data_IF_814529532862
#
_entry.id   IF_814529532862
#
_cell.length_a   1.000
_cell.length_b   1.000
_cell.length_c   1.000
_cell.angle_alpha   90.00
_cell.angle_beta   90.00
_cell.angle_gamma   90.00
#
_symmetry.space_group_name_H-M   'P 1'
#
loop_
_entity.id
_entity.type
_entity.pdbx_description
1 polymer ?
#
# COMPACT_ATOMS: atom_id res chain seq x y z
N UNK A 1 18.53 3.91 -2.07
CA UNK A 1 17.93 3.54 -1.24
C UNK A 1 16.27 4.44 -1.93
N UNK A 2 15.14 3.64 -1.68
CA UNK A 2 14.21 3.88 -1.85
C UNK A 2 13.97 5.43 -1.20
N UNK A 3 14.89 5.42 0.29
CA UNK A 3 14.58 6.69 1.09
C UNK A 3 14.93 7.84 0.89
N UNK A 4 16.20 8.05 0.27
CA UNK A 4 16.67 8.89 -0.14
C UNK A 4 16.19 10.26 -0.76
N UNK A 5 15.15 10.00 -1.17
CA UNK A 5 14.61 11.53 -1.40
C UNK A 5 12.70 11.53 -1.36
N UNK A 6 12.80 11.10 0.16
CA UNK A 6 11.93 11.49 1.02
C UNK A 6 11.19 12.39 1.17
N UNK A 7 10.46 13.45 1.22
CA UNK A 7 10.22 14.50 1.91
C UNK A 7 8.76 14.50 2.89
N UNK A 8 9.60 14.80 4.32
CA UNK A 8 8.15 15.14 5.13
C UNK A 8 7.42 15.76 5.07
N UNK A 9 5.93 15.39 5.43
CA UNK A 9 4.61 16.48 5.81
C UNK A 9 4.24 16.20 7.31
N UNK A 10 3.62 17.25 7.61
CA UNK A 10 2.63 16.60 9.23
C UNK A 10 1.10 17.16 8.55
N UNK A 11 0.68 16.98 7.79
CA UNK A 11 -0.31 17.26 7.66
C UNK A 11 -0.92 16.15 6.57
N UNK A 12 -2.25 15.97 7.51
CA UNK A 12 -3.12 15.57 7.98
C UNK A 12 -2.47 15.10 9.37
N UNK A 13 -1.47 14.06 9.14
CA UNK A 13 -0.47 13.18 10.10
C UNK A 13 0.61 13.13 9.11
N UNK A 14 2.11 12.59 10.42
CA UNK A 14 3.10 12.44 9.45
C UNK A 14 3.37 11.36 8.86
N UNK A 15 3.65 11.92 7.25
CA UNK A 15 4.08 10.87 6.25
C UNK A 15 4.76 11.71 5.24
N UNK A 16 5.38 10.66 4.84
CA UNK A 16 6.54 11.09 3.73
C UNK A 16 6.35 10.53 2.32
N UNK A 17 6.88 11.70 1.15
CA UNK A 17 6.51 11.32 0.05
C UNK A 17 7.47 11.03 -0.57
N UNK A 18 7.61 9.73 -1.64
CA UNK A 18 8.66 9.11 -2.59
C UNK A 18 8.47 9.35 -4.07
N UNK A 19 9.65 10.50 -4.51
CA UNK A 19 9.95 10.64 -6.02
C UNK A 19 10.53 9.94 -6.77
N UNK A 20 9.96 8.70 -7.19
CA UNK A 20 10.89 7.97 -8.25
C UNK A 20 11.37 6.52 -7.30
N UNK A 21 10.84 6.21 -6.22
CA UNK A 21 11.14 4.86 -5.64
C UNK A 21 11.42 3.73 -6.64
N UNK A 22 11.00 3.30 -7.33
CA UNK A 22 10.99 2.18 -8.19
C UNK A 22 11.82 2.25 -9.39
N UNK A 23 12.46 1.17 -9.62
CA UNK A 23 13.41 0.96 -10.66
C UNK A 23 12.74 0.43 -12.09
N UNK A 24 13.15 0.65 -13.14
CA UNK A 24 12.28 0.40 -14.26
C UNK A 24 11.70 -1.09 -14.31
N UNK A 25 12.97 -2.14 -14.04
CA UNK A 25 13.08 -3.40 -13.62
C UNK A 25 11.54 -3.89 -12.90
N UNK A 26 11.41 -3.32 -11.40
CA UNK A 26 10.32 -3.32 -10.41
C UNK A 26 9.11 -3.04 -11.31
N UNK A 27 8.84 -1.66 -12.21
CA UNK A 27 8.12 -0.95 -12.46
C UNK A 27 7.45 -1.91 -13.64
N UNK A 28 7.94 -2.56 -14.50
CA UNK A 28 7.84 -3.62 -15.68
C UNK A 28 7.32 -5.05 -15.15
N UNK A 29 7.76 -5.54 -13.97
CA UNK A 29 6.63 -6.81 -13.14
C UNK A 29 6.14 -6.60 -12.37
N UNK A 30 6.33 -5.61 -11.72
CA UNK A 30 4.34 -4.69 -11.46
C UNK A 30 3.31 -4.64 -12.30
N UNK A 31 3.67 -3.91 -13.64
CA UNK A 31 3.01 -3.90 -15.26
C UNK A 31 2.32 -5.95 -15.62
N UNK A 32 3.38 -6.48 -15.68
CA UNK A 32 2.93 -8.03 -16.07
C UNK A 32 2.81 -8.74 -15.06
N UNK A 33 2.58 -8.32 -13.84
CA UNK A 33 1.65 -9.12 -12.55
C UNK A 33 0.61 -10.06 -12.84
N UNK A 34 0.69 -11.04 -12.46
CA UNK A 34 -1.07 -11.77 -12.64
C UNK A 34 -1.58 -11.42 -11.62
N UNK A 35 -2.29 -10.79 -11.72
CA UNK A 35 -3.34 -9.83 -10.72
C UNK A 35 -4.71 -10.57 -10.80
N UNK A 36 -4.86 -11.44 -9.75
CA UNK A 36 -6.26 -11.64 -9.59
C UNK A 36 -7.49 -11.28 -8.29
N UNK A 37 -8.23 -10.98 -8.30
CA UNK A 37 -9.53 -11.23 -7.55
C UNK A 37 -9.41 -12.52 -6.42
N UNK A 38 -9.49 -12.09 -5.16
CA UNK A 38 -8.86 -13.57 -4.62
C UNK A 38 -10.52 -14.17 -4.26
N UNK A 39 -11.17 -13.10 -4.31
CA UNK A 39 -12.77 -13.40 -3.85
C UNK A 39 -13.16 -14.27 -4.91
N UNK A 40 -13.07 -14.26 -6.57
CA UNK A 40 -13.37 -14.59 -7.51
C UNK A 40 -13.14 -16.23 -7.53
N UNK A 41 -11.64 -16.16 -7.02
CA UNK A 41 -11.01 -16.92 -7.41
C UNK A 41 -10.86 -17.91 -5.90
N UNK A 42 -11.90 -17.78 -5.39
CA UNK A 42 -11.65 -18.39 -3.90
C UNK A 42 -10.55 -18.84 -3.00
N UNK A 43 -9.60 -17.96 -3.44
CA UNK A 43 -8.24 -18.10 -2.51
C UNK A 43 -9.04 -18.12 -1.16
N UNK A 44 -7.29 -19.10 -0.03
CA UNK A 44 -7.47 -18.59 0.78
C UNK A 44 -6.90 -17.31 1.60
N UNK A 45 -7.06 -16.74 2.78
CA UNK A 45 -6.38 -15.67 3.22
C UNK A 45 -5.73 -15.77 3.44
N UNK A 46 -4.52 -14.96 3.54
CA UNK A 46 -2.87 -15.67 4.00
C UNK A 46 -2.94 -14.56 5.16
N UNK A 47 -3.85 -14.31 5.96
CA UNK A 47 -3.41 -13.96 7.93
C UNK A 47 -3.27 -12.25 7.61
N UNK A 48 -3.45 -11.55 6.45
CA UNK A 48 -2.98 -10.27 6.09
C UNK A 48 -4.65 -9.14 6.38
N UNK A 49 -5.47 -10.10 6.61
CA UNK A 49 -7.06 -8.92 6.07
C UNK A 49 -7.14 -8.74 5.26
N UNK A 50 -6.65 -8.75 4.21
CA UNK A 50 -6.83 -8.10 2.46
C UNK A 50 -8.40 -7.98 1.98
N UNK A 51 -9.12 -9.54 2.36
CA UNK A 51 -10.01 -9.78 1.78
C UNK A 51 -11.48 -9.67 3.06
N UNK A 52 -11.44 -9.83 4.10
CA UNK A 52 -12.51 -9.72 5.28
C UNK A 52 -12.41 -9.55 6.69
N UNK A 53 -11.20 -9.12 6.92
CA UNK A 53 -10.81 -9.40 8.36
C UNK A 53 -10.30 -10.62 8.75
N UNK A 54 -10.32 -11.70 8.30
CA UNK A 54 -9.60 -12.90 9.00
C UNK A 54 -10.55 -14.12 8.86
N UNK A 55 -11.99 -13.81 8.32
CA UNK A 55 -13.27 -15.21 8.60
C UNK A 55 -13.81 -15.15 7.17
N UNK A 56 -13.24 -15.03 5.84
CA UNK A 56 -13.64 -15.18 4.74
C UNK A 56 -15.12 -14.72 4.23
N UNK A 57 -15.34 -12.90 5.08
CA UNK A 57 -16.22 -12.60 4.91
C UNK A 57 -16.17 -11.23 4.72
N UNK A 58 -16.94 -10.58 4.07
CA UNK A 58 -16.63 -8.95 3.72
C UNK A 58 -17.44 -8.11 5.30
N UNK A 59 -16.55 -7.32 5.65
CA UNK A 59 -17.10 -6.94 6.81
C UNK A 59 -18.14 -5.54 6.00
N UNK A 60 -19.28 -5.90 7.02
CA UNK A 60 -20.47 -4.88 7.20
C UNK A 60 -19.74 -3.59 7.01
N UNK A 61 -20.13 -2.50 5.83
CA UNK A 61 -19.76 -1.36 6.27
C UNK A 61 -18.02 -0.97 5.63
N UNK A 62 -17.37 -2.15 5.47
CA UNK A 62 -16.33 -1.68 4.74
C UNK A 62 -16.62 -2.15 3.21
N UNK A 63 -16.26 -1.48 2.22
CA UNK A 63 -17.88 -1.66 0.92
C UNK A 63 -17.40 -2.85 0.41
N UNK A 64 -18.59 -3.23 0.34
CA UNK A 64 -18.71 -4.78 -0.59
C UNK A 64 -18.19 -4.41 -2.00
N UNK A 65 -18.57 -3.65 -2.63
CA UNK A 65 -17.79 -3.07 -3.64
C UNK A 65 -16.17 -3.01 -3.51
N UNK A 66 -15.70 -2.97 -2.75
CA UNK A 66 -13.97 -2.66 -2.35
C UNK A 66 -13.44 -4.08 -2.64
N UNK A 67 -13.70 -5.17 -1.99
CA UNK A 67 -13.13 -6.23 -2.29
C UNK A 67 -13.63 -6.81 -3.26
N UNK A 68 -14.51 -6.56 -4.25
CA UNK A 68 -14.71 -7.54 -5.41
C UNK A 68 -14.32 -6.47 -6.09
N UNK A 69 -13.77 -5.27 -6.47
CA UNK A 69 -13.12 -4.89 -7.05
C UNK A 69 -11.37 -4.61 -7.37
N UNK A 70 -10.91 -5.62 -5.92
CA UNK A 70 -9.46 -5.22 -5.74
C UNK A 70 -8.52 -6.60 -6.20
N UNK A 71 -8.05 -6.43 -7.00
CA UNK A 71 -7.32 -7.37 -7.88
C UNK A 71 -5.40 -7.61 -7.36
N UNK A 72 -5.26 -8.73 -6.43
CA UNK A 72 -4.04 -8.92 -5.92
C UNK A 72 -2.90 -9.63 -6.70
N UNK A 73 -1.71 -9.45 -6.47
CA UNK A 73 -0.69 -10.16 -6.49
C UNK A 73 0.50 -10.56 -5.56
N UNK A 74 0.43 -11.44 -4.65
CA UNK A 74 1.11 -11.47 -4.06
C UNK A 74 3.04 -11.28 -3.93
N UNK A 75 3.93 -11.10 -3.42
CA UNK A 75 4.94 -11.54 -3.74
C UNK A 75 5.72 -11.96 -2.15
N UNK A 76 5.86 -13.53 -2.80
CA UNK A 76 5.72 -14.60 -1.73
C UNK A 76 7.29 -15.39 -2.01
N UNK A 77 7.25 -16.22 -1.23
CA UNK A 77 8.72 -17.03 -1.48
C UNK A 77 8.04 -18.06 -2.88
N UNK A 78 7.14 -18.62 -2.78
CA UNK A 78 6.62 -18.97 -3.81
C UNK A 78 6.63 -18.46 -5.43
N UNK A 79 6.73 -16.97 -4.99
CA UNK A 79 7.19 -16.76 -6.72
C UNK A 79 8.20 -15.23 -7.17
N UNK A 80 9.58 -16.08 -6.19
CA UNK A 80 10.16 -14.60 -6.03
C UNK A 80 11.56 -14.94 -7.30
N UNK A 81 11.12 -15.57 -7.52
CA UNK A 81 12.12 -16.10 -8.66
C UNK A 81 11.68 -15.29 -10.09
N UNK A 82 10.10 -15.08 -10.22
CA UNK A 82 9.15 -14.43 -11.40
C UNK A 82 9.20 -12.81 -10.96
N UNK A 83 9.66 -12.22 -10.26
CA UNK A 83 10.11 -10.98 -9.31
C UNK A 83 10.84 -10.86 -8.51
N UNK A 84 12.16 -10.84 -9.80
CA UNK A 84 12.95 -10.60 -8.99
C UNK A 84 13.72 -9.15 -8.50
N UNK A 85 13.30 -7.91 -9.52
CA UNK A 85 13.07 -7.03 -9.00
C UNK A 85 12.47 -6.26 -7.49
N UNK A 86 11.29 -6.84 -7.39
CA UNK A 86 10.60 -6.90 -6.19
C UNK A 86 10.91 -7.30 -5.00
N UNK A 87 11.27 -8.91 -5.08
CA UNK A 87 12.21 -9.53 -4.05
C UNK A 87 13.61 -8.70 -4.28
N UNK A 88 14.09 -8.01 -5.02
CA UNK A 88 15.09 -7.27 -4.06
C UNK A 88 14.89 -6.09 -3.53
N UNK A 89 13.78 -5.36 -3.63
CA UNK A 89 12.92 -4.39 -2.51
C UNK A 89 12.68 -4.75 -1.18
N UNK A 90 12.15 -5.73 -1.24
CA UNK A 90 11.75 -6.82 -0.23
C UNK A 90 13.01 -7.12 0.67
N UNK A 91 14.19 -7.33 0.35
CA UNK A 91 15.27 -7.46 0.40
C UNK A 91 15.97 -6.43 0.89
N UNK A 92 15.83 -5.51 0.37
CA UNK A 92 16.41 -4.14 0.63
C UNK A 92 15.95 -3.38 1.66
N UNK A 93 14.73 -3.80 1.82
CA UNK A 93 13.55 -2.92 2.92
C UNK A 93 13.86 -3.29 4.19
N UNK A 94 13.93 -4.88 4.35
CA UNK A 94 14.60 -5.78 5.64
C UNK A 94 15.84 -5.49 6.00
N UNK A 95 16.84 -4.99 4.74
CA UNK A 95 18.05 -4.77 5.28
C UNK A 95 17.94 -4.18 6.98
N UNK A 96 19.08 -4.50 7.39
CA UNK A 96 19.64 -4.02 9.12
C UNK A 96 19.65 -2.55 8.92
N UNK A 97 20.60 -2.13 7.99
CA UNK A 97 20.50 -0.69 8.15
C UNK A 97 19.01 0.00 7.16
N UNK A 98 18.75 -0.50 6.88
CA UNK A 98 17.40 0.38 5.58
C UNK A 98 16.41 0.03 6.88
N UNK A 99 16.02 -0.80 7.75
CA UNK A 99 15.11 -0.99 8.80
C UNK A 99 15.73 -0.01 10.16
N UNK A 100 16.77 0.39 10.31
CA UNK A 100 17.42 1.07 11.48
C UNK A 100 16.94 2.51 10.70
N UNK A 101 17.12 2.93 9.86
CA UNK A 101 17.00 4.35 9.11
C UNK A 101 15.40 4.18 9.09
N UNK A 102 14.95 3.61 8.75
CA UNK A 102 13.28 3.89 9.08
C UNK A 102 12.69 3.44 9.89
N UNK A 103 12.87 2.75 11.07
CA UNK A 103 12.53 3.34 12.72
C UNK A 103 13.20 4.34 13.23
N UNK A 104 14.42 4.87 12.97
CA UNK A 104 14.32 6.48 13.87
C UNK A 104 13.58 7.90 12.55
N UNK A 105 12.82 7.28 11.01
CA UNK A 105 12.19 8.06 10.93
C UNK A 105 10.62 8.27 11.16
N UNK A 106 10.39 6.80 11.49
CA UNK A 106 9.03 6.98 12.21
C UNK A 106 8.71 6.73 14.06
N UNK A 107 9.96 6.70 14.44
CA UNK A 107 10.03 6.56 15.88
C UNK A 107 9.25 5.38 16.33
N UNK A 108 9.82 4.11 15.94
CA UNK A 108 8.92 2.81 15.72
C UNK A 108 9.89 1.76 15.91
N UNK A 109 9.97 0.96 16.72
CA UNK A 109 11.21 -0.53 16.09
C UNK A 109 10.94 -1.45 15.30
N UNK A 110 11.42 -1.43 14.50
CA UNK A 110 11.50 -2.42 13.15
C UNK A 110 12.06 -4.11 13.11
N UNK A 111 12.87 -4.16 14.43
CA UNK A 111 13.39 -5.37 14.77
C UNK A 111 13.18 -6.34 14.36
N UNK A 112 11.99 -6.78 14.74
CA UNK A 112 11.37 -8.06 14.28
C UNK A 112 10.00 -7.78 13.54
N UNK A 113 10.34 -6.79 12.71
CA UNK A 113 9.00 -6.66 11.29
C UNK A 113 9.30 -7.06 10.06
N UNK A 114 8.20 -7.66 9.43
CA UNK A 114 8.90 -8.25 8.12
C UNK A 114 8.18 -7.48 6.95
N UNK A 115 8.39 -7.47 5.65
CA UNK A 115 8.07 -6.47 4.42
C UNK A 115 6.98 -7.59 3.98
N UNK A 116 5.25 -6.94 3.59
CA UNK A 116 4.86 -7.74 2.97
C UNK A 116 4.55 -6.83 2.12
N UNK A 117 4.54 -7.82 0.67
CA UNK A 117 4.28 -6.71 -0.79
C UNK A 117 3.66 -7.20 -1.14
N UNK A 118 2.49 -6.58 -1.96
CA UNK A 118 1.49 -6.77 -3.20
C UNK A 118 1.53 -6.04 -4.29
N UNK A 119 1.32 -6.53 -5.40
CA UNK A 119 0.79 -5.65 -5.97
C UNK A 119 -0.54 -5.90 -6.67
N UNK A 120 -1.45 -4.41 -6.12
CA UNK A 120 -2.60 -3.83 -6.72
C UNK A 120 -3.05 -2.97 -7.38
N UNK A 121 -4.27 -3.93 -8.26
CA UNK A 121 -5.28 -3.22 -9.34
C UNK A 121 -6.63 -2.88 -8.86
N UNK A 122 -6.64 -1.46 -8.42
CA UNK A 122 -8.29 -1.32 -7.85
C UNK A 122 -9.02 -1.20 -9.33
N UNK A 123 -10.08 -1.98 -9.66
CA UNK A 123 -11.08 -1.44 -10.61
C UNK A 123 -11.99 -0.59 -10.42
N UNK A 124 -12.45 0.02 -11.50
CA UNK A 124 -13.56 1.12 -11.89
C UNK A 124 -14.60 0.97 -10.33
N UNK A 125 -14.81 2.05 -9.92
CA UNK A 125 -16.04 1.81 -8.70
C UNK A 125 -15.37 1.51 -7.48
N UNK A 126 -14.07 0.91 -7.07
CA UNK A 126 -13.21 0.92 -5.97
C UNK A 126 -13.51 2.27 -5.13
N UNK A 127 -14.14 1.45 -3.90
CA UNK A 127 -13.66 2.40 -2.67
C UNK A 127 -13.51 2.12 -1.57
N UNK A 128 -13.37 2.88 -0.33
CA UNK A 128 -12.77 2.56 0.81
C UNK A 128 -12.85 3.25 2.02
N UNK A 129 -13.61 3.13 2.94
CA UNK A 129 -14.22 4.00 3.82
C UNK A 129 -12.98 4.55 4.68
N UNK A 130 -12.93 5.62 4.77
CA UNK A 130 -11.83 6.09 6.15
C UNK A 130 -11.38 5.14 7.45
N UNK A 131 -10.06 4.74 7.58
CA UNK A 131 -9.95 3.87 9.01
C UNK A 131 -8.35 3.83 8.96
N UNK A 132 -8.19 3.98 9.96
CA UNK A 132 -6.73 3.22 10.39
C UNK A 132 -6.63 2.13 10.12
N UNK A 133 -4.73 1.74 9.91
CA UNK A 133 -4.98 0.43 9.92
C UNK A 133 -4.79 -0.82 11.00
N UNK A 134 -4.50 -1.70 11.14
CA UNK A 134 -4.48 -2.53 12.15
C UNK A 134 -2.91 -2.42 13.03
N UNK A 135 -2.86 -2.92 14.82
CA UNK A 135 -1.90 -2.70 15.34
C UNK A 135 -0.85 -2.81 14.93
N UNK A 136 -0.97 -4.54 14.14
CA UNK A 136 -0.11 -5.63 13.76
C UNK A 136 1.26 -5.29 12.30
N UNK A 137 -0.04 -3.69 11.53
CA UNK A 137 0.99 -3.10 10.58
C UNK A 137 1.56 -1.76 10.75
N UNK A 138 2.58 -1.83 11.08
CA UNK A 138 3.64 -0.56 11.85
C UNK A 138 3.91 0.37 11.12
N UNK A 139 3.49 0.09 9.73
CA UNK A 139 3.91 1.17 8.48
C UNK A 139 3.35 0.53 6.79
N UNK A 140 2.61 1.73 6.88
CA UNK A 140 1.88 1.43 5.18
C UNK A 140 2.92 2.39 4.52
N UNK A 141 3.26 1.31 2.98
CA UNK A 141 4.00 2.48 1.93
C UNK A 141 2.82 1.81 0.80
N UNK A 142 2.54 2.93 -0.09
CA UNK A 142 2.17 2.93 -1.20
C UNK A 142 2.90 3.56 -2.20
N UNK A 143 3.09 2.86 -3.58
CA UNK A 143 4.06 3.21 -4.50
C UNK A 143 3.59 2.69 -5.81
N UNK A 144 2.94 4.19 -6.59
CA UNK A 144 2.06 3.87 -7.76
C UNK A 144 2.93 3.61 -8.89
N UNK A 145 1.98 3.30 -9.93
CA UNK A 145 2.86 2.93 -11.56
C UNK A 145 1.15 3.30 -12.08
N UNK A 146 1.58 4.58 -12.65
CA UNK A 146 0.47 5.18 -13.49
C UNK A 146 0.81 5.39 -15.25
N UNK A 147 1.19 4.15 -15.97
CA UNK A 147 1.50 4.31 -17.63
C UNK A 147 0.46 4.80 -18.34
N UNK A 148 -0.70 5.00 -18.17
CA UNK A 148 -1.83 4.80 -18.94
C UNK A 148 -2.53 6.20 -18.72
N UNK A 149 -1.87 7.37 -17.94
CA UNK A 149 -1.71 8.39 -17.68
C UNK A 149 -3.43 8.77 -17.29
N UNK A 150 -3.76 8.00 -15.93
CA UNK A 150 -5.32 8.06 -15.31
C UNK A 150 -4.84 9.15 -14.58
N UNK A 151 -6.13 9.53 -14.11
CA UNK A 151 -6.26 10.87 -13.36
C UNK A 151 -5.57 11.11 -12.09
N UNK A 152 -4.84 11.68 -11.85
CA UNK A 152 -4.41 12.04 -10.18
C UNK A 152 -4.58 11.76 -8.89
N UNK A 153 -6.68 11.78 -8.97
CA UNK A 153 -7.14 11.83 -7.82
C UNK A 153 -7.47 10.48 -7.51
N UNK A 154 -7.10 9.56 -8.54
CA UNK A 154 -7.44 8.02 -7.65
C UNK A 154 -6.50 7.90 -6.74
N UNK A 155 -5.46 8.03 -6.48
CA UNK A 155 -5.02 8.39 -5.44
C UNK A 155 -5.24 7.74 -4.08
N UNK A 156 -5.00 7.72 -3.13
CA UNK A 156 -5.47 7.60 -1.51
C UNK A 156 -5.73 9.18 -1.21
N UNK A 157 -7.07 9.17 -0.44
CA UNK A 157 -7.58 10.08 0.21
C UNK A 157 -6.84 10.06 1.69
N UNK A 158 -6.67 11.18 2.06
CA UNK A 158 -6.12 11.33 4.02
C UNK A 158 -7.05 12.26 4.30
N UNK A 159 -7.44 11.73 5.46
CA UNK A 159 -8.64 12.72 6.43
C UNK A 159 -7.92 13.24 7.77
N UNK A 160 -8.30 13.97 8.34
CA UNK A 160 -8.33 14.49 9.92
C UNK A 160 -9.15 13.40 10.99
N UNK A 161 -8.78 14.41 11.82
CA UNK A 161 -9.39 13.65 13.20
C UNK A 161 -11.24 13.49 12.76
N UNK A 162 -11.60 14.38 12.32
CA UNK A 162 -12.93 14.23 12.26
C UNK A 162 -13.28 13.92 10.91
N UNK A 163 -12.36 13.08 10.41
CA UNK A 163 -13.19 12.25 9.18
C UNK A 163 -13.38 13.50 8.07
N UNK A 164 -13.14 14.73 8.15
CA UNK A 164 -12.76 15.67 7.03
C UNK A 164 -11.65 14.68 5.85
N UNK A 165 -12.26 14.87 4.36
CA UNK A 165 -10.75 15.06 3.87
C UNK A 165 -9.87 16.28 3.47
N UNK A 166 -8.75 15.90 3.54
CA UNK A 166 -7.85 16.76 3.81
C UNK A 166 -6.91 17.38 2.35
N UNK A 167 -6.52 15.41 1.77
CA UNK A 167 -5.46 15.68 0.94
C UNK A 167 -6.19 14.66 0.36
N UNK A 168 -5.69 14.09 -0.80
CA UNK A 168 -5.87 13.16 -2.03
C UNK A 168 -4.13 13.01 -1.96
N UNK A 169 -3.60 11.82 -1.89
CA UNK A 169 -2.19 11.53 -2.54
C UNK A 169 -2.05 11.18 -3.99
N UNK A 170 -1.45 11.77 -4.97
CA UNK A 170 -1.55 12.05 -6.09
C UNK A 170 -1.39 10.60 -6.89
N UNK A 171 -2.06 9.87 -7.48
CA UNK A 171 -1.97 8.58 -8.48
C UNK A 171 -0.72 9.28 -9.66
N UNK A 172 0.37 8.91 -9.19
CA UNK A 172 1.43 9.87 -10.42
C UNK A 172 2.35 8.49 -10.68
N UNK A 173 2.73 8.20 -11.51
CA UNK A 173 3.87 7.18 -12.15
C UNK A 173 5.25 7.52 -11.30
N UNK A 174 5.41 6.26 -10.93
CA UNK A 174 6.33 6.48 -9.91
C UNK A 174 6.91 7.17 -8.94
N UNK A 175 5.56 6.79 -7.94
CA UNK A 175 5.50 8.04 -7.23
C UNK A 175 4.61 7.42 -5.91
N UNK A 176 5.24 7.84 -4.74
CA UNK A 176 4.46 7.24 -3.65
C UNK A 176 4.65 7.65 -2.46
N UNK A 177 4.12 7.56 -1.08
CA UNK A 177 4.39 7.84 0.23
C UNK A 177 4.40 6.16 1.08
N UNK A 178 4.64 6.91 2.26
CA UNK A 178 4.93 5.87 3.62
C UNK A 178 4.35 7.08 4.86
N UNK A 179 3.86 5.94 6.15
CA UNK A 179 3.77 6.32 7.25
C UNK A 179 3.29 5.24 8.00
N UNK A 180 3.98 5.70 9.54
CA UNK A 180 4.15 4.78 10.50
C UNK A 180 2.03 4.79 11.58
N UNK A 181 2.09 3.84 10.86
CA UNK A 181 0.23 3.69 10.95
C UNK A 181 -0.24 3.78 12.87
N UNK A 182 -1.05 4.58 12.86
CA UNK A 182 -1.48 4.87 14.54
C UNK A 182 -3.33 5.40 14.75
N UNK A 183 -3.55 6.03 15.29
CA UNK A 183 -5.06 6.18 15.85
C UNK A 183 -5.07 6.99 15.18
N UNK A 184 -4.29 7.87 14.83
CA UNK A 184 -4.95 9.10 13.86
C UNK A 184 -4.47 9.17 12.06
N UNK A 185 -3.95 7.85 11.76
CA UNK A 185 -3.69 7.82 10.51
C UNK A 185 -4.43 7.33 9.55
N UNK A 186 -5.90 8.25 9.16
CA UNK A 186 -6.86 8.10 8.62
C UNK A 186 -7.08 8.47 7.15
N UNK A 187 -7.18 7.21 6.69
CA UNK A 187 -6.95 7.35 5.50
C UNK A 187 -8.15 5.98 4.60
N UNK A 188 -8.62 6.52 3.07
CA UNK A 188 -9.36 5.71 2.42
C UNK A 188 -9.25 6.11 0.96
N UNK A 189 -10.24 5.98 0.49
CA UNK A 189 -10.86 6.18 -0.94
C UNK A 189 -12.00 6.46 -1.39
N UNK A 190 -12.47 7.66 -1.85
CA UNK A 190 -14.04 8.04 -2.04
C UNK A 190 -14.30 7.55 -3.42
N UNK A 191 -15.09 7.13 -3.25
CA UNK A 191 -15.84 6.40 -4.38
C UNK A 191 -15.14 7.63 -6.10
N UNK A 192 -14.64 7.35 -6.95
CA UNK A 192 -14.80 8.41 -7.89
C UNK A 192 -14.95 7.75 -9.33
N UNK A 193 -16.07 8.73 -10.08
CA UNK A 193 -16.53 7.90 -11.24
C UNK A 193 -15.66 7.85 -12.48
#
# INVERSE_FOLDING_TARGET
SVLNQSKKYENPFIHWELNKPLTEQQINEIINADIVNLVEHNLSYDGTRAIDGGEGKFREGISDGGQALKFRCFITKDNFNDFPGLTNLIKELQNKQTCEKISNLIGKDLSNAYVRLEVICDRKGFWLKPHCDIKEKIMSCLLFVNKHNESEELGTDFYDSNLKLVKTMPYRDNYGYFFSSGPNTWHGMEKKD
#
